data_IF_057556779449
#
_entry.id   IF_057556779449
#
_cell.length_a   1.000
_cell.length_b   1.000
_cell.length_c   1.000
_cell.angle_alpha   90.00
_cell.angle_beta   90.00
_cell.angle_gamma   90.00
#
_symmetry.space_group_name_H-M   'P 1'
#
loop_
_entity.id
_entity.type
_entity.pdbx_description
1 polymer ?
#
# COMPACT_ATOMS: atom_id res chain seq x y z
N UNK A 1 -32.73 36.00 -12.96
CA UNK A 1 -33.12 36.18 -11.54
C UNK A 1 -33.13 34.83 -10.89
N UNK A 2 -33.31 35.71 -9.72
CA UNK A 2 -33.49 34.42 -8.69
C UNK A 2 -32.07 33.26 -8.06
N UNK A 3 -31.49 33.89 -7.21
CA UNK A 3 -30.52 33.67 -6.01
C UNK A 3 -31.24 32.95 -4.97
N UNK A 4 -30.59 31.87 -4.60
CA UNK A 4 -31.01 31.77 -3.09
C UNK A 4 -29.81 30.54 -3.00
N UNK A 5 -28.90 31.51 -1.37
CA UNK A 5 -28.10 31.33 -1.07
C UNK A 5 -28.88 30.57 0.53
N UNK A 6 -28.49 29.61 0.84
CA UNK A 6 -28.12 29.12 2.32
C UNK A 6 -27.35 28.33 3.25
N UNK A 7 -26.80 29.02 4.05
CA UNK A 7 -25.92 28.85 5.06
C UNK A 7 -26.44 28.10 5.81
N UNK A 8 -25.90 27.25 6.64
CA UNK A 8 -26.27 26.83 8.27
C UNK A 8 -24.94 26.35 8.42
N UNK A 9 -24.23 26.70 9.37
CA UNK A 9 -23.68 27.07 10.42
C UNK A 9 -23.81 25.60 11.86
N UNK A 10 -23.07 25.24 12.58
CA UNK A 10 -23.07 25.31 13.75
C UNK A 10 -22.94 23.75 13.93
N UNK A 11 -22.64 22.65 14.95
CA UNK A 11 -22.25 22.96 16.01
C UNK A 11 -20.89 22.44 16.26
N UNK A 12 -19.92 23.40 17.77
CA UNK A 12 -18.79 22.50 18.15
C UNK A 12 -19.65 21.63 19.35
N UNK A 13 -19.35 21.01 20.05
CA UNK A 13 -19.54 19.87 20.91
C UNK A 13 -17.73 19.90 21.68
N UNK A 14 -17.06 19.86 22.61
CA UNK A 14 -16.37 19.80 23.74
C UNK A 14 -17.03 19.50 24.51
N UNK A 15 -16.77 18.27 25.26
CA UNK A 15 -17.04 17.87 26.92
C UNK A 15 -16.24 16.39 27.16
N UNK A 16 -15.34 15.90 27.36
CA UNK A 16 -15.11 15.79 28.85
C UNK A 16 -13.80 15.61 29.48
N UNK A 17 -12.46 15.92 30.14
CA UNK A 17 -12.09 15.12 30.88
C UNK A 17 -12.32 14.57 32.49
N UNK A 18 -12.20 13.48 32.24
CA UNK A 18 -11.95 12.83 33.78
C UNK A 18 -10.63 12.31 34.03
N UNK A 19 -10.10 13.09 34.91
CA UNK A 19 -9.00 12.68 35.87
C UNK A 19 -9.15 12.22 37.07
N UNK A 20 -8.04 11.37 37.51
CA UNK A 20 -8.31 10.94 38.74
C UNK A 20 -8.18 9.39 39.18
N UNK A 21 -7.50 8.63 40.01
CA UNK A 21 -6.41 8.88 40.91
C UNK A 21 -5.67 8.19 41.41
N UNK A 22 -4.68 8.59 42.19
CA UNK A 22 -3.56 7.77 42.51
C UNK A 22 -3.65 6.60 43.19
N UNK A 23 -2.97 5.48 43.18
CA UNK A 23 -2.23 4.73 44.59
C UNK A 23 -0.92 4.48 44.35
N UNK A 24 -0.12 4.59 45.59
CA UNK A 24 1.55 3.90 45.39
C UNK A 24 1.64 2.76 45.83
N UNK A 25 1.70 1.73 44.66
CA UNK A 25 2.87 1.14 45.45
C UNK A 25 4.12 0.62 44.91
N UNK A 26 5.45 0.69 45.23
CA UNK A 26 7.08 0.23 44.50
C UNK A 26 6.96 -1.09 45.06
N UNK A 27 7.37 -2.02 43.48
CA UNK A 27 8.23 -2.78 43.41
C UNK A 27 8.98 -2.87 42.15
N UNK A 28 10.08 -2.55 42.03
CA UNK A 28 11.04 -2.82 41.24
C UNK A 28 11.23 -4.09 40.22
N UNK A 29 10.73 -4.35 39.06
CA UNK A 29 11.81 -5.14 38.09
C UNK A 29 11.74 -4.85 36.88
N UNK A 30 12.64 -4.38 36.55
CA UNK A 30 13.00 -3.97 35.17
C UNK A 30 13.07 -4.79 34.11
N UNK A 31 12.19 -5.32 33.65
CA UNK A 31 11.92 -5.53 32.21
C UNK A 31 11.99 -4.90 31.39
N UNK A 32 12.68 -4.83 30.37
CA UNK A 32 12.70 -4.06 29.14
C UNK A 32 12.20 -4.22 27.74
N UNK A 33 10.41 -3.53 28.28
CA UNK A 33 9.80 -3.83 27.36
C UNK A 33 10.39 -2.99 26.14
N UNK A 34 11.25 -3.61 25.24
CA UNK A 34 10.91 -3.58 23.71
C UNK A 34 9.50 -3.07 23.27
N UNK A 35 9.67 -1.67 23.23
CA UNK A 35 8.55 -1.14 21.78
C UNK A 35 8.71 -1.61 20.74
N UNK A 36 7.66 -2.70 20.38
CA UNK A 36 7.58 -3.43 18.71
C UNK A 36 6.53 -1.85 18.30
N UNK A 37 7.40 -0.79 17.98
CA UNK A 37 6.96 -0.04 16.83
C UNK A 37 5.99 -0.76 16.11
N UNK A 38 4.49 -0.47 16.24
CA UNK A 38 3.38 -0.90 15.40
C UNK A 38 3.84 -0.14 14.01
N UNK A 39 4.56 -0.81 13.11
CA UNK A 39 4.82 -0.26 11.63
C UNK A 39 3.05 -0.07 11.35
N UNK A 40 2.64 1.13 10.90
CA UNK A 40 1.56 1.68 10.50
C UNK A 40 1.68 0.54 9.12
N UNK A 41 0.39 -0.36 9.07
CA UNK A 41 0.17 -1.05 7.54
C UNK A 41 -0.61 0.12 6.79
N UNK A 42 0.15 0.75 5.53
CA UNK A 42 -0.09 1.23 4.46
C UNK A 42 -1.36 0.39 3.30
N UNK A 43 -1.33 -0.76 3.43
CA UNK A 43 -2.15 -1.73 2.32
C UNK A 43 -2.80 -2.46 3.37
N UNK A 44 -3.91 -2.78 2.91
CA UNK A 44 -4.90 -3.70 3.76
C UNK A 44 -6.03 -4.39 2.56
N UNK A 45 -6.35 -5.12 3.34
CA UNK A 45 -7.65 -6.25 2.31
C UNK A 45 -8.34 -5.41 1.83
N UNK A 46 -9.12 -4.29 2.52
CA UNK A 46 -10.00 -3.46 1.60
C UNK A 46 -9.42 -2.72 0.49
N UNK A 47 -8.41 -2.38 0.31
CA UNK A 47 -7.73 -1.80 -0.54
C UNK A 47 -7.26 -2.70 -2.07
N UNK A 48 -6.65 -3.55 -1.13
CA UNK A 48 -6.70 -4.89 -2.17
C UNK A 48 -7.71 -5.22 -3.41
N UNK A 49 -8.83 -5.31 -2.36
CA UNK A 49 -10.32 -5.67 -3.09
C UNK A 49 -10.62 -4.67 -4.23
N UNK A 50 -10.52 -3.28 -3.68
CA UNK A 50 -10.43 -2.09 -4.58
C UNK A 50 -9.72 -2.29 -5.67
N UNK A 51 -8.78 -2.17 -5.88
CA UNK A 51 -7.74 -2.62 -6.66
C UNK A 51 -7.64 -3.53 -7.23
N UNK A 52 -8.55 -5.14 -7.08
CA UNK A 52 -8.36 -6.10 -7.91
C UNK A 52 -10.16 -5.75 -8.65
N UNK A 53 -11.35 -4.90 -8.15
CA UNK A 53 -12.29 -4.56 -8.71
C UNK A 53 -11.72 -3.41 -9.96
N UNK A 54 -10.80 -2.73 -10.01
CA UNK A 54 -10.35 -1.92 -10.91
C UNK A 54 -9.92 -2.34 -12.02
N UNK A 55 -8.95 -3.32 -11.46
CA UNK A 55 -8.11 -4.28 -12.59
C UNK A 55 -9.08 -5.00 -13.61
N UNK A 56 -10.14 -5.94 -12.77
CA UNK A 56 -10.89 -6.29 -13.91
C UNK A 56 -11.67 -5.68 -15.09
N UNK A 57 -12.63 -4.84 -14.30
CA UNK A 57 -12.80 -3.56 -15.28
C UNK A 57 -12.03 -2.65 -15.85
N UNK A 58 -10.47 -2.38 -16.03
CA UNK A 58 -9.81 -2.20 -16.49
C UNK A 58 -9.33 -3.39 -17.99
N UNK A 59 -9.34 -4.34 -17.48
CA UNK A 59 -9.26 -5.45 -18.27
C UNK A 59 -10.30 -5.72 -19.03
N UNK A 60 -11.10 -6.14 -18.66
CA UNK A 60 -12.79 -6.28 -19.52
C UNK A 60 -12.95 -4.65 -20.85
N UNK A 61 -12.51 -3.52 -20.42
CA UNK A 61 -12.42 -2.23 -20.96
C UNK A 61 -11.57 -2.66 -22.16
N UNK A 62 -10.54 -3.17 -22.00
CA UNK A 62 -9.45 -2.88 -22.64
C UNK A 62 -9.36 -4.85 -23.59
N UNK A 63 -10.46 -5.65 -22.79
CA UNK A 63 -10.48 -6.99 -23.38
C UNK A 63 -9.10 -7.87 -23.14
N UNK A 64 -8.56 -7.73 -22.57
CA UNK A 64 -7.66 -8.10 -21.74
C UNK A 64 -7.95 -9.10 -19.86
N UNK A 65 -7.33 -9.75 -19.64
CA UNK A 65 -7.49 -10.84 -19.09
C UNK A 65 -6.45 -10.60 -17.69
N UNK A 66 -6.18 -10.20 -16.74
CA UNK A 66 -5.09 -9.98 -15.45
C UNK A 66 -5.13 -11.33 -14.93
N UNK A 67 -4.01 -11.77 -14.54
CA UNK A 67 -3.79 -12.57 -13.32
C UNK A 67 -2.94 -11.72 -12.22
N UNK A 68 -3.33 -11.52 -11.07
CA UNK A 68 -2.62 -11.08 -9.76
C UNK A 68 -1.92 -12.50 -8.94
N UNK A 69 -0.67 -11.89 -8.43
CA UNK A 69 0.22 -12.59 -8.08
C UNK A 69 -0.74 -12.66 -6.52
N UNK A 70 -0.41 -14.32 -6.46
CA UNK A 70 -1.07 -14.77 -4.87
C UNK A 70 -0.38 -14.39 -3.53
N UNK A 71 0.90 -14.24 -4.04
CA UNK A 71 1.63 -14.00 -2.66
C UNK A 71 2.20 -15.30 -2.27
N UNK A 72 2.55 -16.14 -2.87
CA UNK A 72 2.72 -17.87 -2.82
C UNK A 72 3.62 -18.37 -4.02
N UNK A 73 2.79 -18.50 -5.14
CA UNK A 73 3.52 -19.22 -6.17
C UNK A 73 3.90 -18.39 -6.99
N UNK A 74 4.93 -18.68 -7.56
CA UNK A 74 5.72 -17.68 -8.61
C UNK A 74 4.94 -16.89 -9.68
N UNK A 75 4.51 -15.78 -10.04
CA UNK A 75 4.07 -15.39 -10.83
C UNK A 75 5.27 -15.27 -12.48
N UNK A 76 5.28 -16.37 -13.42
CA UNK A 76 5.87 -15.78 -14.39
C UNK A 76 5.28 -14.81 -15.67
N UNK A 77 5.66 -14.02 -16.14
CA UNK A 77 5.71 -13.08 -17.37
C UNK A 77 6.49 -13.84 -18.56
N UNK A 78 6.07 -13.04 -19.62
CA UNK A 78 7.16 -13.38 -20.79
C UNK A 78 8.18 -12.81 -20.38
N UNK A 79 8.56 -12.11 -19.66
CA UNK A 79 9.83 -11.80 -19.35
C UNK A 79 10.70 -11.59 -17.96
N UNK A 80 9.94 -12.21 -16.96
CA UNK A 80 10.10 -12.00 -15.77
C UNK A 80 9.77 -12.74 -15.05
N UNK A 81 10.06 -13.38 -14.11
CA UNK A 81 9.95 -14.40 -12.64
C UNK A 81 9.62 -13.42 -11.47
N UNK A 82 8.31 -13.12 -11.27
CA UNK A 82 8.27 -11.98 -9.71
C UNK A 82 7.71 -13.53 -8.80
N UNK A 83 8.06 -13.08 -7.70
CA UNK A 83 9.06 -11.98 -6.89
C UNK A 83 10.43 -11.64 -6.91
N UNK A 84 11.21 -12.87 -7.72
CA UNK A 84 12.90 -13.27 -8.09
C UNK A 84 13.35 -12.12 -8.76
N UNK A 85 12.67 -11.06 -9.42
CA UNK A 85 12.88 -10.12 -10.44
C UNK A 85 13.38 -8.67 -9.80
N UNK A 86 12.29 -9.19 -8.15
CA UNK A 86 13.02 -7.55 -7.78
C UNK A 86 14.80 -7.91 -7.05
N UNK A 87 14.92 -8.69 -6.89
CA UNK A 87 16.21 -9.08 -6.76
C UNK A 87 17.44 -9.06 -7.59
N UNK A 88 17.16 -9.60 -9.01
CA UNK A 88 17.60 -10.43 -10.11
C UNK A 88 18.49 -8.62 -10.99
N UNK A 89 17.22 -7.79 -11.23
CA UNK A 89 16.87 -6.61 -11.83
C UNK A 89 17.12 -5.61 -11.35
N UNK A 90 17.92 -4.61 -11.98
CA UNK A 90 18.23 -3.26 -11.38
C UNK A 90 17.32 -1.96 -12.08
N UNK A 91 16.32 -1.80 -10.86
CA UNK A 91 15.22 -0.98 -11.27
C UNK A 91 15.73 0.60 -10.95
N UNK A 92 15.34 1.58 -11.87
CA UNK A 92 15.70 2.63 -12.32
C UNK A 92 14.54 3.83 -12.04
N UNK A 93 14.16 4.69 -11.49
CA UNK A 93 13.15 5.80 -11.21
C UNK A 93 14.43 7.06 -11.54
N UNK A 94 13.70 7.65 -13.04
CA UNK A 94 14.32 9.01 -13.39
C UNK A 94 15.53 8.93 -13.50
N UNK A 95 16.22 7.85 -13.97
CA UNK A 95 17.91 7.41 -14.54
C UNK A 95 18.12 7.13 -12.67
N UNK A 96 17.68 7.41 -11.66
CA UNK A 96 18.30 6.70 -10.25
C UNK A 96 18.11 5.86 -10.05
N UNK A 97 19.28 4.72 -9.22
CA UNK A 97 18.73 3.26 -8.67
C UNK A 97 17.84 3.26 -7.82
N UNK A 98 16.45 2.75 -7.47
CA UNK A 98 15.83 2.33 -6.53
C UNK A 98 15.60 1.00 -6.30
N UNK A 99 15.59 1.18 -4.95
CA UNK A 99 14.94 -0.21 -3.89
C UNK A 99 13.38 -1.02 -4.34
N UNK A 100 13.05 -1.42 -4.59
CA UNK A 100 11.81 -2.24 -5.54
C UNK A 100 11.51 -3.69 -4.39
N UNK A 101 10.34 -3.90 -4.17
CA UNK A 101 10.29 -5.73 -3.18
C UNK A 101 9.02 -5.54 -3.03
N UNK A 102 8.80 -7.03 -3.08
CA UNK A 102 7.50 -7.20 -2.59
C UNK A 102 7.39 -7.16 -1.18
N UNK A 103 6.28 -6.09 -0.46
CA UNK A 103 6.24 -6.04 0.86
C UNK A 103 4.28 -5.91 0.69
N UNK A 104 3.39 -7.04 0.76
CA UNK A 104 2.07 -7.12 0.77
C UNK A 104 1.29 -5.84 1.92
N UNK A 105 1.81 -5.68 2.45
CA UNK A 105 1.33 -4.95 3.75
C UNK A 105 2.06 -3.47 3.27
N UNK A 106 2.80 -2.92 2.68
CA UNK A 106 3.34 -1.92 2.97
C UNK A 106 4.53 -1.28 4.09
N UNK A 107 5.27 -2.55 4.58
CA UNK A 107 6.01 -2.89 5.57
C UNK A 107 7.26 -1.46 5.64
N UNK A 108 7.57 -0.68 4.59
CA UNK A 108 8.85 0.25 3.85
C UNK A 108 9.94 -0.30 4.44
N UNK A 109 10.24 -1.75 3.46
CA UNK A 109 11.16 -2.52 3.74
C UNK A 109 12.33 -1.99 2.37
N UNK A 110 11.68 -1.21 1.31
CA UNK A 110 11.88 -0.91 -0.06
C UNK A 110 12.11 0.67 -0.25
N UNK A 111 12.31 1.00 -1.45
CA UNK A 111 12.06 2.62 -1.47
C UNK A 111 10.90 2.44 -1.96
N UNK A 112 10.53 1.61 -2.81
CA UNK A 112 8.94 1.12 -3.29
C UNK A 112 8.89 0.04 -2.88
N UNK A 113 7.32 0.05 -1.75
CA UNK A 113 6.75 -1.38 -1.74
C UNK A 113 6.15 -2.30 -2.87
N UNK A 114 6.09 -3.10 -3.18
CA UNK A 114 4.93 -3.75 -4.44
C UNK A 114 4.27 -4.66 -3.24
N UNK A 115 3.00 -3.80 -3.25
CA UNK A 115 1.72 -4.49 -2.62
C UNK A 115 0.87 -5.60 -3.50
N UNK A 116 0.66 -5.07 -4.76
CA UNK A 116 -0.15 -6.10 -5.97
C UNK A 116 0.90 -5.99 -7.04
N UNK A 117 0.61 -7.32 -7.55
CA UNK A 117 1.36 -7.80 -8.87
C UNK A 117 -0.11 -8.17 -10.00
N UNK A 118 0.21 -7.54 -11.00
CA UNK A 118 -1.11 -7.88 -11.91
C UNK A 118 -0.11 -8.12 -13.48
N UNK A 119 -0.58 -9.65 -14.33
CA UNK A 119 0.28 -9.56 -15.51
C UNK A 119 -0.97 -9.86 -16.35
N UNK A 120 -0.53 -9.55 -17.60
CA UNK A 120 -1.35 -9.91 -18.80
C UNK A 120 -0.54 -10.38 -19.63
N UNK A 121 -0.03 -11.79 -19.81
CA UNK A 121 0.56 -12.37 -21.06
C UNK A 121 -0.27 -12.80 -22.18
N UNK A 122 1.17 -12.63 -23.26
CA UNK A 122 -0.33 -12.23 -24.38
C UNK A 122 -0.93 -13.59 -24.88
N UNK A 123 -1.83 -12.98 -24.98
CA UNK A 123 -3.01 -13.60 -26.30
C UNK A 123 -2.24 -13.07 -27.59
N UNK A 124 -3.37 -12.88 -28.63
CA UNK A 124 -3.17 -12.77 -29.65
C UNK A 124 -3.08 -11.55 -29.90
N UNK A 125 -2.86 -10.58 -29.36
CA UNK A 125 -2.42 -8.62 -29.62
C UNK A 125 -1.01 -8.63 -29.34
N UNK A 126 -0.26 -9.58 -28.70
CA UNK A 126 0.95 -9.69 -29.06
C UNK A 126 1.77 -8.43 -27.78
N UNK A 127 0.70 -8.31 -27.16
CA UNK A 127 0.95 -7.51 -25.81
C UNK A 127 1.35 -8.38 -24.58
N UNK A 128 2.41 -7.61 -23.71
CA UNK A 128 2.45 -8.04 -22.34
C UNK A 128 2.78 -7.11 -21.27
N UNK A 129 2.11 -7.01 -20.47
CA UNK A 129 1.98 -5.94 -19.60
C UNK A 129 1.76 -6.41 -18.05
N UNK A 130 2.48 -5.94 -17.38
CA UNK A 130 2.86 -5.98 -16.07
C UNK A 130 2.21 -4.70 -14.85
N UNK A 131 1.78 -4.31 -14.02
CA UNK A 131 1.36 -3.32 -13.18
C UNK A 131 1.73 -4.08 -11.87
N UNK A 132 2.15 -3.19 -11.11
CA UNK A 132 3.11 -3.05 -10.13
C UNK A 132 2.28 -1.90 -9.01
N UNK A 133 1.42 -2.18 -8.24
CA UNK A 133 1.10 -1.53 -7.03
C UNK A 133 2.19 -1.43 -5.82
N UNK A 134 2.61 -0.21 -6.32
CA UNK A 134 3.80 0.45 -4.73
C UNK A 134 3.25 1.32 -4.82
N UNK A 135 3.81 1.46 -3.43
CA UNK A 135 4.11 2.86 -2.38
C UNK A 135 5.48 3.45 -1.61
N UNK A 136 5.52 4.44 -1.94
CA UNK A 136 6.42 4.96 -1.39
C UNK A 136 7.08 5.05 0.08
N UNK A 137 7.55 4.37 0.51
CA UNK A 137 8.35 4.63 2.15
C UNK A 137 8.93 5.43 2.50
N UNK A 138 9.40 6.58 1.70
CA UNK A 138 9.82 8.15 2.17
C UNK A 138 8.69 9.04 2.11
N UNK A 139 7.80 8.97 3.34
CA UNK A 139 7.18 10.30 3.85
C UNK A 139 8.09 11.35 3.19
N UNK A 140 7.36 12.45 1.66
CA UNK A 140 7.89 13.30 1.51
C UNK A 140 7.70 14.25 2.28
N UNK A 141 9.03 14.86 2.77
CA UNK A 141 9.66 15.42 3.83
C UNK A 141 9.04 16.98 2.25
N UNK A 142 7.86 17.43 2.20
CA UNK A 142 7.49 18.81 2.04
C UNK A 142 8.52 19.75 2.32
N UNK A 143 9.59 20.46 2.04
CA UNK A 143 10.17 21.43 2.32
C UNK A 143 9.22 23.02 1.92
#
# INVERSE_FOLDING_TARGET
MKKILLMSAVALSLIGASACSNNSNSTSNSSTKSSKTVQKKHWDKKKDQKLAKEMDKYGKNKKQTYTKYDGKNKLTTASRIYPDAFKKDTFKLNGKKISIGWSPQGEHHYDYDVMAIYNHDLTKDGQHRTFLSSGTSKSRLSW
#
